data_IF_707194121053
#
_entry.id   IF_707194121053
#
_cell.length_a   1.000
_cell.length_b   1.000
_cell.length_c   1.000
_cell.angle_alpha   90.00
_cell.angle_beta   90.00
_cell.angle_gamma   90.00
#
_symmetry.space_group_name_H-M   'P 1'
#
loop_
_entity.id
_entity.type
_entity.pdbx_description
1 polymer ?
#
# COMPACT_ATOMS: atom_id res chain seq x y z
N UNK A 1 -18.18 -5.60 -9.83
CA UNK A 1 -18.83 -5.25 -8.11
C UNK A 1 -20.52 -6.11 -8.58
N UNK A 2 -21.80 -5.70 -9.11
CA UNK A 2 -22.94 -6.14 -9.35
C UNK A 2 -22.68 -7.85 -9.39
N UNK A 3 -21.68 -8.41 -10.11
CA UNK A 3 -21.91 -9.76 -10.34
C UNK A 3 -21.33 -10.25 -9.01
N UNK A 4 -20.10 -10.10 -8.41
CA UNK A 4 -19.61 -10.79 -7.67
C UNK A 4 -20.74 -10.45 -5.94
N UNK A 5 -21.58 -9.62 -6.08
CA UNK A 5 -22.36 -9.35 -4.84
C UNK A 5 -23.70 -10.62 -5.17
N UNK A 6 -24.00 -10.35 -6.73
CA UNK A 6 -25.18 -11.58 -7.10
C UNK A 6 -24.35 -13.48 -6.55
N UNK A 7 -23.28 -13.49 -7.01
CA UNK A 7 -22.22 -14.84 -6.21
C UNK A 7 -22.41 -14.57 -4.79
N UNK A 8 -22.64 -13.85 -4.23
CA UNK A 8 -22.76 -14.21 -2.43
C UNK A 8 -21.64 -13.35 -1.98
N UNK A 9 -20.81 -12.86 -2.78
CA UNK A 9 -19.52 -11.76 -2.02
C UNK A 9 -20.20 -11.30 -0.91
N UNK A 10 -19.27 -10.99 0.38
CA UNK A 10 -19.81 -10.22 1.20
C UNK A 10 -18.67 -9.12 1.23
N UNK A 11 -17.71 -8.54 0.93
CA UNK A 11 -17.11 -7.58 0.55
C UNK A 11 -16.07 -7.95 -0.12
N UNK A 12 -15.23 -7.24 -0.91
CA UNK A 12 -14.28 -7.31 -2.06
C UNK A 12 -12.86 -6.66 -1.16
N UNK A 13 -11.90 -6.75 -2.36
CA UNK A 13 -10.32 -6.38 -2.42
C UNK A 13 -10.21 -6.53 -3.56
N UNK A 14 -9.76 -4.90 -3.67
CA UNK A 14 -9.13 -5.11 -4.43
C UNK A 14 -7.52 -4.69 -4.72
N UNK A 15 -6.85 -6.08 -5.60
CA UNK A 15 -5.97 -6.74 -4.91
C UNK A 15 -4.65 -6.09 -5.42
N UNK A 16 -4.90 -4.93 -6.05
CA UNK A 16 -3.50 -3.83 -5.87
C UNK A 16 -3.80 -2.70 -5.73
N UNK A 17 -2.23 -1.87 -5.23
CA UNK A 17 -2.15 -0.82 -4.69
C UNK A 17 -2.83 0.39 -5.81
N UNK A 18 -2.70 0.29 -6.80
CA UNK A 18 -2.67 1.22 -8.22
C UNK A 18 -4.25 1.22 -8.40
N UNK A 19 -5.36 0.23 -8.68
CA UNK A 19 -6.35 0.05 -8.48
C UNK A 19 -7.19 0.90 -7.18
N UNK A 20 -6.78 1.13 -6.30
CA UNK A 20 -7.40 1.99 -5.22
C UNK A 20 -7.45 3.65 -6.11
N UNK A 21 -7.18 3.98 -7.05
CA UNK A 21 -7.13 5.01 -8.02
C UNK A 21 -8.66 5.41 -7.82
N UNK A 22 -9.43 3.96 -8.24
CA UNK A 22 -10.83 4.31 -8.89
C UNK A 22 -11.91 4.01 -7.38
N UNK A 23 -11.08 3.77 -6.72
CA UNK A 23 -12.12 3.47 -5.18
C UNK A 23 -13.17 4.08 -4.80
N UNK A 24 -12.89 5.47 -5.06
CA UNK A 24 -14.19 6.86 -4.79
C UNK A 24 -15.67 6.24 -5.87
N UNK A 25 -15.06 6.00 -6.64
CA UNK A 25 -15.87 5.81 -7.84
C UNK A 25 -16.68 4.23 -7.57
N UNK A 26 -16.12 3.57 -7.50
CA UNK A 26 -16.22 1.71 -7.38
C UNK A 26 -17.03 1.88 -5.82
N UNK A 27 -16.88 2.15 -5.27
CA UNK A 27 -17.40 2.29 -3.81
C UNK A 27 -18.68 2.95 -3.62
N UNK A 28 -18.84 4.04 -4.58
CA UNK A 28 -20.09 4.70 -4.64
C UNK A 28 -21.44 3.41 -5.13
N UNK A 29 -20.61 2.80 -5.95
CA UNK A 29 -21.82 1.93 -6.90
C UNK A 29 -21.32 0.43 -6.72
N UNK A 30 -21.05 0.46 -4.97
CA UNK A 30 -20.94 -0.82 -4.57
C UNK A 30 -22.20 -0.97 -3.53
N UNK A 31 -22.83 -2.52 -3.90
CA UNK A 31 -23.87 -2.51 -2.72
C UNK A 31 -23.30 -3.64 -1.41
N UNK A 32 -21.97 -3.61 -1.15
CA UNK A 32 -21.10 -4.36 -0.72
C UNK A 32 -19.64 -3.84 -0.02
N UNK A 33 -18.92 -3.54 1.17
CA UNK A 33 -18.38 -3.46 1.49
C UNK A 33 -16.75 -3.34 0.34
N UNK A 34 -16.07 -2.31 0.29
CA UNK A 34 -14.50 -2.91 -0.70
C UNK A 34 -13.52 -2.12 1.17
N UNK A 35 -13.12 -3.43 0.97
CA UNK A 35 -12.05 -3.32 1.95
C UNK A 35 -10.37 -2.70 2.21
N UNK A 36 -10.19 -1.21 1.85
CA UNK A 36 -9.68 -0.43 1.67
C UNK A 36 -8.23 -0.86 2.03
N UNK A 37 -7.56 -1.00 0.95
CA UNK A 37 -5.72 -1.34 1.56
C UNK A 37 -5.07 -0.16 2.04
N UNK A 38 -5.22 1.02 2.10
CA UNK A 38 -4.77 2.20 3.14
C UNK A 38 -5.37 2.47 3.95
N UNK A 39 -6.52 1.65 4.47
CA UNK A 39 -7.07 1.02 5.55
C UNK A 39 -6.52 0.45 6.55
N UNK A 40 -6.08 -0.98 5.93
CA UNK A 40 -5.10 -1.66 6.40
C UNK A 40 -3.76 -1.21 6.97
N UNK A 41 -3.28 -0.76 5.90
CA UNK A 41 -2.11 -0.11 6.20
C UNK A 41 -2.04 0.85 7.28
N UNK A 42 -3.11 2.28 6.72
CA UNK A 42 -2.69 3.23 8.05
C UNK A 42 -3.10 2.59 9.60
N UNK A 43 -3.73 1.53 9.70
CA UNK A 43 -3.96 0.84 10.99
C UNK A 43 -2.56 0.24 11.94
N UNK A 44 -1.96 -0.56 10.60
CA UNK A 44 -0.58 -1.18 10.51
C UNK A 44 0.23 0.52 11.60
N UNK A 45 0.30 1.37 10.66
CA UNK A 45 1.32 2.30 10.85
C UNK A 45 0.81 2.96 12.49
N UNK A 46 -0.50 3.37 12.61
CA UNK A 46 -0.66 3.69 13.45
C UNK A 46 -0.50 2.78 15.17
N UNK A 47 -0.77 1.82 14.95
CA UNK A 47 -0.37 0.92 15.66
C UNK A 47 1.13 0.33 16.19
N UNK A 48 2.37 0.92 15.18
CA UNK A 48 3.21 1.28 15.93
C UNK A 48 3.75 2.51 16.43
N UNK A 49 2.71 3.07 16.51
CA UNK A 49 2.93 4.81 17.12
C UNK A 49 3.70 5.94 15.83
N UNK A 50 3.53 5.21 14.50
CA UNK A 50 4.56 5.76 14.01
C UNK A 50 3.57 7.18 13.11
N UNK A 51 4.16 8.12 12.85
CA UNK A 51 3.63 9.59 12.48
C UNK A 51 4.13 9.89 10.52
N UNK A 52 5.05 9.76 10.14
CA UNK A 52 6.10 9.86 8.88
C UNK A 52 6.23 8.46 8.41
N UNK A 53 6.00 8.10 7.39
CA UNK A 53 6.78 7.13 6.65
C UNK A 53 7.12 7.46 5.41
N UNK A 54 7.73 6.44 5.02
CA UNK A 54 8.24 6.68 3.17
C UNK A 54 7.11 5.89 2.50
N UNK A 55 7.43 5.79 1.61
CA UNK A 55 6.45 4.57 -0.14
C UNK A 55 6.87 4.76 -0.73
N UNK A 56 7.12 3.66 -1.52
CA UNK A 56 7.63 3.35 -2.37
C UNK A 56 6.36 2.58 -3.38
N UNK A 57 6.65 2.56 -4.31
CA UNK A 57 5.47 1.44 -5.15
C UNK A 57 5.56 1.86 -6.94
N UNK A 58 4.18 1.28 -7.55
CA UNK A 58 4.46 2.13 -8.78
C UNK A 58 4.44 3.96 -8.82
N UNK A 59 4.92 4.06 -9.82
CA UNK A 59 4.53 5.42 -10.35
C UNK A 59 3.44 6.41 -9.96
N UNK A 60 2.21 5.82 -10.07
CA UNK A 60 1.05 5.76 -10.11
C UNK A 60 0.74 5.93 -7.99
N UNK A 61 1.05 5.16 -7.88
CA UNK A 61 1.23 4.83 -6.22
C UNK A 61 1.37 5.77 -5.12
N UNK A 62 2.48 6.94 -6.27
CA UNK A 62 3.95 7.60 -5.42
C UNK A 62 3.37 8.95 -5.88
N UNK A 63 2.58 9.16 -6.90
CA UNK A 63 2.76 10.74 -7.58
C UNK A 63 0.88 11.10 -7.58
N UNK A 64 -0.29 9.96 -7.25
CA UNK A 64 -1.58 10.63 -8.13
C UNK A 64 -1.99 10.54 -6.79
N UNK A 65 -1.51 10.72 -5.28
CA UNK A 65 -1.81 11.03 -3.99
C UNK A 65 -3.33 10.12 -3.39
N UNK A 66 -4.22 9.24 -4.24
CA UNK A 66 -5.21 8.16 -3.81
C UNK A 66 -4.25 7.48 -2.24
N UNK A 67 -3.06 7.26 -2.48
CA UNK A 67 -2.39 6.50 -1.26
C UNK A 67 -1.71 7.85 -0.50
N UNK A 68 -1.30 8.20 -0.71
CA UNK A 68 -0.39 9.44 0.53
C UNK A 68 -1.67 10.05 0.95
N UNK A 69 -2.48 11.17 0.09
CA UNK A 69 -3.73 11.58 1.44
C UNK A 69 -4.48 10.69 1.64
N UNK A 70 -5.15 9.42 1.44
CA UNK A 70 -5.42 8.48 1.91
C UNK A 70 -5.03 8.11 3.62
N UNK A 71 -3.40 7.96 3.82
CA UNK A 71 -2.62 7.95 4.91
C UNK A 71 -3.03 9.31 5.38
N UNK A 72 -2.88 10.38 5.07
CA UNK A 72 -2.74 11.67 5.48
C UNK A 72 -4.40 11.80 6.29
N UNK A 73 -5.61 11.93 5.18
CA UNK A 73 -6.86 12.24 5.92
C UNK A 73 -7.46 11.43 6.86
N UNK A 74 -6.75 9.84 6.66
CA UNK A 74 -8.02 9.01 7.64
C UNK A 74 -6.87 9.16 9.09
N UNK A 75 -5.50 9.04 8.63
CA UNK A 75 -5.01 8.18 9.69
C UNK A 75 -3.68 9.30 10.49
N UNK A 76 -3.34 10.74 9.96
CA UNK A 76 -2.58 11.64 9.95
C UNK A 76 -1.23 11.77 10.09
N UNK A 77 -1.12 10.54 8.81
CA UNK A 77 0.13 9.94 8.50
C UNK A 77 0.78 10.63 7.55
N UNK A 78 2.05 11.79 8.15
CA UNK A 78 2.62 12.04 6.77
C UNK A 78 3.70 10.71 6.39
N UNK A 79 3.02 10.66 4.19
CA UNK A 79 4.20 10.32 3.78
C UNK A 79 4.84 10.67 2.30
N UNK A 80 6.64 10.27 2.69
CA UNK A 80 6.92 11.10 1.62
C UNK A 80 7.10 9.83 0.66
N UNK A 81 7.47 10.27 -0.54
CA UNK A 81 7.96 9.58 -1.68
C UNK A 81 9.72 9.86 -2.22
N UNK A 82 10.04 9.07 -3.33
CA UNK A 82 11.35 9.56 -3.56
C UNK A 82 10.95 10.94 -4.39
N UNK A 83 12.14 12.01 -4.21
CA UNK A 83 11.89 13.59 -4.66
C UNK A 83 12.14 13.48 -6.01
N UNK A 84 13.26 12.39 -6.27
CA UNK A 84 13.31 13.21 -7.85
C UNK A 84 12.71 12.39 -9.00
N UNK A 85 11.79 12.52 -9.70
CA UNK A 85 11.28 12.04 -10.88
C UNK A 85 11.84 10.70 -11.70
N UNK A 86 12.90 10.75 -11.63
CA UNK A 86 13.91 10.30 -12.03
C UNK A 86 13.87 8.62 -11.43
N UNK A 87 14.07 8.79 -10.12
CA UNK A 87 13.78 7.77 -8.70
C UNK A 87 12.63 7.20 -9.01
N UNK A 88 11.32 7.71 -9.08
CA UNK A 88 10.20 7.35 -9.36
C UNK A 88 10.10 6.45 -10.37
N UNK A 89 10.89 7.45 -11.34
CA UNK A 89 10.66 6.33 -12.52
C UNK A 89 11.67 4.87 -12.90
N UNK A 90 12.41 5.29 -12.15
CA UNK A 90 13.46 3.95 -12.27
C UNK A 90 12.63 2.46 -10.93
N UNK A 91 12.39 3.04 -10.22
CA UNK A 91 11.31 1.93 -9.47
C UNK A 91 10.39 1.60 -10.34
N UNK A 92 9.65 2.39 -10.82
CA UNK A 92 8.83 1.75 -12.00
C UNK A 92 8.93 0.77 -12.80
N UNK A 93 10.14 0.90 -13.06
CA UNK A 93 10.78 0.57 -14.91
C UNK A 93 11.52 -0.79 -13.85
N UNK A 94 11.79 -0.62 -12.59
CA UNK A 94 12.68 -1.91 -11.87
C UNK A 94 10.89 -3.34 -11.85
N UNK A 95 9.91 -2.67 -11.09
CA UNK A 95 8.92 -3.24 -11.03
C UNK A 95 8.23 -4.14 -12.60
N UNK A 96 8.09 -3.12 -13.51
CA UNK A 96 7.43 -3.53 -14.62
C UNK A 96 8.21 -4.50 -15.59
N UNK A 97 9.38 -4.01 -15.82
CA UNK A 97 10.64 -4.61 -16.70
C UNK A 97 11.35 -6.12 -15.80
N UNK A 98 11.30 -5.95 -14.28
CA UNK A 98 12.30 -7.46 -14.01
C UNK A 98 11.17 -8.16 -12.75
N UNK A 99 10.47 -7.33 -12.24
CA UNK A 99 9.28 -7.70 -10.69
C UNK A 99 8.40 -8.66 -11.52
N UNK A 100 7.75 -8.25 -12.27
CA UNK A 100 6.90 -8.57 -12.93
C UNK A 100 6.67 -9.67 -13.73
N UNK A 101 8.07 -9.64 -14.27
CA UNK A 101 8.53 -10.90 -15.03
C UNK A 101 9.35 -11.81 -14.32
N UNK A 102 9.45 -11.84 -13.11
CA UNK A 102 10.05 -12.85 -11.98
C UNK A 102 11.68 -12.75 -12.41
N UNK A 103 12.10 -11.78 -12.52
CA UNK A 103 13.77 -10.97 -12.83
C UNK A 103 14.10 -10.74 -11.43
N UNK A 104 14.38 -11.12 -10.46
CA UNK A 104 15.27 -10.83 -9.45
C UNK A 104 17.17 -10.00 -9.32
N UNK A 105 17.13 -8.54 -9.90
CA UNK A 105 18.85 -8.33 -10.13
C UNK A 105 18.97 -7.84 -8.78
N UNK A 106 20.47 -8.15 -8.16
CA UNK A 106 20.92 -7.47 -7.24
C UNK A 106 21.30 -6.05 -7.05
N UNK A 107 21.15 -5.47 -8.32
CA UNK A 107 21.75 -3.96 -8.76
C UNK A 107 20.17 -3.41 -8.40
N UNK A 108 19.18 -4.24 -8.66
CA UNK A 108 18.03 -3.51 -8.66
C UNK A 108 17.71 -3.79 -7.48
N UNK A 109 17.27 -4.97 -6.28
CA UNK A 109 17.48 -4.61 -5.03
C UNK A 109 18.79 -3.31 -4.06
N UNK A 110 19.64 -3.64 -4.49
CA UNK A 110 20.54 -2.28 -3.97
C UNK A 110 19.89 -1.07 -4.22
N UNK A 111 19.50 -0.87 -5.27
CA UNK A 111 18.80 0.69 -6.03
C UNK A 111 17.52 0.73 -4.91
N UNK A 112 16.78 -0.24 -5.10
CA UNK A 112 15.28 0.62 -4.09
C UNK A 112 15.68 0.20 -2.48
N UNK A 113 17.03 -0.16 -2.10
CA UNK A 113 17.25 -0.55 -0.60
C UNK A 113 17.91 1.42 -0.38
N UNK A 114 18.79 1.64 -1.31
CA UNK A 114 19.36 3.28 -1.44
C UNK A 114 18.03 4.06 -1.01
N UNK A 115 16.67 3.98 -1.98
CA UNK A 115 15.67 4.37 -2.19
C UNK A 115 15.02 4.69 -0.56
N UNK A 116 15.24 3.40 -0.07
CA UNK A 116 14.62 3.72 0.89
C UNK A 116 15.27 4.33 2.02
N UNK A 117 16.68 4.37 2.30
CA UNK A 117 17.49 4.78 3.02
C UNK A 117 17.47 6.23 2.75
N UNK A 118 17.41 7.00 1.29
CA UNK A 118 17.25 8.20 1.30
C UNK A 118 15.98 8.68 1.88
N UNK A 119 14.66 7.79 1.87
CA UNK A 119 13.32 8.34 2.74
C UNK A 119 13.74 8.30 4.18
N UNK A 120 14.86 7.26 4.91
CA UNK A 120 14.87 7.23 6.33
C UNK A 120 15.66 8.80 6.28
N UNK A 121 16.63 9.25 5.73
CA UNK A 121 17.63 10.24 5.75
C UNK A 121 16.30 11.48 5.80
N UNK A 122 15.61 11.97 5.41
CA UNK A 122 14.58 12.63 5.26
C UNK A 122 13.60 12.51 6.30
N UNK A 123 13.68 11.79 7.37
CA UNK A 123 12.46 11.42 8.68
C UNK A 123 11.70 10.28 8.46
N UNK A 124 11.73 9.79 7.71
CA UNK A 124 10.62 8.61 7.50
C UNK A 124 11.20 7.34 8.63
N UNK A 125 10.26 6.89 9.34
CA UNK A 125 9.87 5.70 10.63
C UNK A 125 9.74 4.45 10.30
N UNK A 126 9.43 4.72 9.01
CA UNK A 126 9.10 3.05 8.74
C UNK A 126 9.01 3.23 6.98
N UNK A 127 8.91 1.80 6.44
CA UNK A 127 8.47 2.13 4.98
C UNK A 127 7.55 1.29 4.47
N UNK A 128 6.56 1.98 3.53
CA UNK A 128 5.77 1.11 3.32
C UNK A 128 5.94 0.35 1.68
N UNK A 129 5.94 -0.52 1.58
CA UNK A 129 6.20 -1.12 -0.01
C UNK A 129 4.25 -1.06 -0.57
N UNK A 130 4.06 -0.51 -1.10
CA UNK A 130 3.00 0.38 -1.64
C UNK A 130 2.50 -0.77 -3.17
N UNK A 131 3.71 -1.80 -3.50
CA UNK A 131 3.49 -2.53 -4.83
C UNK A 131 3.68 -4.35 -4.36
N UNK A 132 3.00 -5.28 -5.19
CA UNK A 132 3.04 -6.27 -4.50
C UNK A 132 3.95 -7.09 -5.08
N UNK A 133 5.08 -6.54 -5.48
CA UNK A 133 6.36 -7.11 -6.01
C UNK A 133 7.52 -7.21 -5.39
N UNK A 134 7.36 -5.92 -4.36
CA UNK A 134 8.83 -5.36 -3.79
C UNK A 134 8.70 -6.39 -2.44
N UNK A 135 8.15 -6.87 -1.91
CA UNK A 135 8.01 -8.07 -1.20
C UNK A 135 9.22 -9.04 -1.56
N UNK A 136 9.16 -10.04 -2.45
CA UNK A 136 9.94 -10.67 -3.50
C UNK A 136 11.27 -10.20 -3.38
N UNK A 137 11.93 -8.68 -2.91
CA UNK A 137 13.34 -8.70 -2.91
C UNK A 137 13.51 -7.62 -1.61
N UNK A 138 12.44 -7.43 -1.25
CA UNK A 138 12.77 -6.50 0.13
C UNK A 138 11.99 -7.44 1.53
N UNK A 139 13.06 -7.38 2.52
CA UNK A 139 11.98 -7.88 3.30
C UNK A 139 12.75 -7.31 4.95
N UNK A 140 11.45 -8.16 6.08
CA UNK A 140 12.01 -7.04 7.33
C UNK A 140 13.64 -6.88 7.43
N UNK A 141 14.66 -7.99 7.41
CA UNK A 141 15.91 -7.67 8.00
C UNK A 141 16.97 -7.08 6.83
N UNK A 142 16.97 -6.87 5.70
CA UNK A 142 17.17 -5.68 4.55
C UNK A 142 17.12 -4.37 5.59
N UNK A 143 16.33 -4.08 6.26
CA UNK A 143 15.97 -2.67 6.60
C UNK A 143 16.49 -2.18 7.98
N UNK A 144 16.00 -1.47 8.64
CA UNK A 144 16.80 -1.25 9.93
C UNK A 144 15.00 -0.45 10.31
N UNK A 145 14.25 0.03 9.80
CA UNK A 145 13.00 0.29 9.85
C UNK A 145 11.91 -0.52 9.96
N UNK A 146 10.97 -0.26 10.35
CA UNK A 146 9.60 -1.29 10.49
C UNK A 146 9.12 -1.34 8.60
N UNK A 147 8.82 -2.25 8.09
CA UNK A 147 8.21 -2.56 7.28
C UNK A 147 6.42 -2.71 7.07
N UNK A 148 6.14 -2.47 6.52
CA UNK A 148 4.43 -2.26 5.72
C UNK A 148 4.40 -2.75 4.74
N UNK A 149 4.06 -3.75 4.79
CA UNK A 149 3.77 -4.85 3.04
C UNK A 149 2.28 -4.47 3.19
N UNK A 150 2.13 -3.97 1.89
CA UNK A 150 0.49 -3.59 1.86
C UNK A 150 0.12 -4.48 0.96
N UNK A 151 0.83 -5.64 0.84
CA UNK A 151 -0.16 -7.17 0.33
C UNK A 151 -0.61 -8.11 1.29
N UNK A 152 0.72 -8.21 2.24
CA UNK A 152 -0.11 -8.85 3.56
C UNK A 152 -0.61 -8.45 4.49
N UNK A 153 -0.80 -7.03 4.69
CA UNK A 153 -1.99 -6.03 5.22
C UNK A 153 -3.03 -6.36 5.08
N UNK A 154 -3.30 -5.68 3.49
CA UNK A 154 -4.62 -5.85 3.23
C UNK A 154 -5.19 -7.35 3.35
N UNK A 155 -4.65 -8.80 2.94
CA UNK A 155 -4.93 -10.05 3.20
C UNK A 155 -5.00 -10.59 4.94
N UNK A 156 -4.44 -9.63 5.51
CA UNK A 156 -4.59 -10.35 7.33
C UNK A 156 -6.01 -9.01 7.51
N UNK A 157 -6.29 -7.55 7.01
CA UNK A 157 -7.67 -7.32 6.80
C UNK A 157 -8.91 -8.18 6.33
N UNK A 158 -8.77 -8.80 5.08
CA UNK A 158 -9.89 -9.68 5.16
C UNK A 158 -9.55 -10.95 5.95
N UNK A 159 -9.21 -11.29 5.85
CA UNK A 159 -9.08 -12.92 7.07
C UNK A 159 -9.29 -11.85 8.84
N UNK A 160 -9.36 -10.94 8.88
CA UNK A 160 -10.10 -10.54 10.09
C UNK A 160 -11.64 -10.40 9.92
N UNK A 161 -12.13 -9.63 8.63
CA UNK A 161 -13.38 -9.58 8.08
C UNK A 161 -13.65 -10.84 8.34
N UNK A 162 -13.62 -11.99 7.62
CA UNK A 162 -14.11 -13.16 7.45
C UNK A 162 -14.33 -13.68 8.40
N UNK A 163 -13.40 -13.35 9.75
CA UNK A 163 -13.55 -14.27 11.07
C UNK A 163 -14.39 -13.34 12.00
N UNK A 164 -15.02 -12.00 11.83
CA UNK A 164 -15.67 -11.13 12.52
C UNK A 164 -15.56 -10.34 13.52
N UNK A 165 -13.89 -10.26 13.42
CA UNK A 165 -13.23 -9.08 14.81
C UNK A 165 -13.55 -7.97 14.00
N UNK A 166 -14.35 -6.98 15.32
CA UNK A 166 -14.84 -5.76 15.33
C UNK A 166 -13.99 -5.16 14.87
N UNK A 167 -14.44 -3.67 14.12
CA UNK A 167 -13.42 -2.34 13.36
C UNK A 167 -13.85 -2.50 12.33
N UNK A 168 -13.80 -3.36 11.48
CA UNK A 168 -13.71 -3.28 10.15
C UNK A 168 -14.95 -2.66 9.43
N UNK A 169 -16.19 -2.96 10.19
CA UNK A 169 -17.29 -2.71 9.65
C UNK A 169 -17.30 -0.61 9.75
N UNK A 170 -17.10 -0.20 9.64
CA UNK A 170 -16.95 1.22 10.68
C UNK A 170 -16.41 2.35 9.07
N UNK A 171 -15.96 1.69 7.92
CA UNK A 171 -15.21 2.36 7.08
C UNK A 171 -16.30 3.11 5.96
N UNK A 172 -17.52 2.56 6.02
CA UNK A 172 -18.20 3.20 4.72
C UNK A 172 -19.22 4.36 5.61
N UNK A 173 -19.16 4.97 6.45
CA UNK A 173 -19.81 6.04 6.57
C UNK A 173 -19.22 7.66 6.80
N UNK A 174 -18.70 7.93 6.07
CA UNK A 174 -18.19 9.38 5.74
C UNK A 174 -18.58 9.31 4.05
N UNK A 175 -19.86 10.94 4.86
CA UNK A 175 -20.43 11.42 3.45
C UNK A 175 -20.20 11.62 2.59
#
# INVERSE_FOLDING_TARGET
>A
MTQLQRSGAQAVLLCANTSHKVYAEVAGKSGIPILHIGDATGRAIRKSGLKKVGLIGTKYTMEDGFMVDWLKDHYGIETLVPDSANARHELQRIIQNELDMGIFKPESKKYVLDQIEELHQRGAQGIVLGCTEFPLIIRTGDVTMPVFDTTLLHSQMAVDFILGKQGLARVQSAP
#
